data_IF_814378708875
#
_entry.id   IF_814378708875
#
_cell.length_a   1.000
_cell.length_b   1.000
_cell.length_c   1.000
_cell.angle_alpha   90.00
_cell.angle_beta   90.00
_cell.angle_gamma   90.00
#
_symmetry.space_group_name_H-M   'P 1'
#
loop_
_entity.id
_entity.type
_entity.pdbx_description
1 polymer ?
#
# COMPACT_ATOMS: atom_id res chain seq x y z
N UNK A 1 -6.38 -69.26 21.08
CA UNK A 1 -7.44 -68.77 22.26
C UNK A 1 -7.17 -67.62 23.30
N UNK A 2 -7.16 -66.49 22.83
CA UNK A 2 -7.94 -65.33 23.90
C UNK A 2 -7.77 -63.71 23.48
N UNK A 3 -8.73 -63.43 23.10
CA UNK A 3 -8.64 -62.19 22.66
C UNK A 3 -8.85 -61.40 23.93
N UNK A 4 -7.92 -60.23 24.10
CA UNK A 4 -8.35 -58.84 24.59
C UNK A 4 -8.51 -57.97 23.95
N UNK A 5 -9.70 -57.30 23.50
CA UNK A 5 -9.89 -55.62 22.47
C UNK A 5 -9.73 -54.85 23.79
N UNK A 6 -8.72 -53.67 23.27
CA UNK A 6 -9.09 -52.60 23.58
C UNK A 6 -9.64 -51.33 22.47
N UNK A 7 -10.52 -50.58 22.56
CA UNK A 7 -11.42 -49.54 22.34
C UNK A 7 -10.51 -48.87 21.70
N UNK A 8 -10.83 -48.49 20.34
CA UNK A 8 -10.77 -46.62 19.71
C UNK A 8 -10.79 -45.82 20.36
N UNK A 9 -10.16 -44.69 20.34
CA UNK A 9 -10.63 -43.45 20.46
C UNK A 9 -10.28 -42.80 19.35
N UNK A 10 -11.27 -42.44 18.75
CA UNK A 10 -11.21 -41.35 17.57
C UNK A 10 -11.00 -40.28 18.02
N UNK A 11 -9.99 -39.31 17.83
CA UNK A 11 -9.74 -38.29 17.92
C UNK A 11 -10.52 -37.43 16.78
N UNK A 12 -11.33 -37.09 17.05
CA UNK A 12 -12.33 -35.51 16.33
C UNK A 12 -10.80 -34.58 15.46
N UNK A 13 -11.33 -34.25 14.27
CA UNK A 13 -10.07 -33.62 13.79
C UNK A 13 -9.67 -32.02 14.50
N UNK A 14 -8.23 -32.20 14.11
CA UNK A 14 -7.83 -30.62 14.68
C UNK A 14 -8.13 -29.70 13.07
N UNK A 15 -8.91 -28.68 13.64
CA UNK A 15 -9.14 -27.29 12.10
C UNK A 15 -7.47 -27.08 12.25
N UNK A 16 -7.29 -27.62 11.26
CA UNK A 16 -6.34 -27.08 10.51
C UNK A 16 -6.63 -25.32 9.79
N UNK A 17 -6.35 -24.55 10.72
CA UNK A 17 -6.03 -23.31 10.58
C UNK A 17 -5.06 -22.85 9.42
N UNK A 18 -5.17 -22.57 8.48
CA UNK A 18 -4.06 -22.16 7.53
C UNK A 18 -3.16 -21.94 8.07
N UNK A 19 -1.65 -22.36 7.83
CA UNK A 19 -0.46 -21.22 8.42
C UNK A 19 -0.66 -20.14 8.72
N UNK A 20 -0.68 -19.08 9.34
CA UNK A 20 0.03 -17.54 8.52
C UNK A 20 1.14 -17.66 8.30
N UNK A 21 0.75 -16.72 7.00
CA UNK A 21 1.77 -16.36 6.17
C UNK A 21 2.59 -15.91 6.89
N UNK A 22 4.30 -17.07 6.54
CA UNK A 22 5.51 -16.51 6.67
C UNK A 22 5.52 -14.95 6.42
N UNK A 23 7.04 -14.15 7.04
CA UNK A 23 7.15 -13.35 6.54
C UNK A 23 8.14 -12.90 5.60
N UNK A 24 7.66 -12.50 4.74
CA UNK A 24 9.04 -12.20 3.47
C UNK A 24 10.33 -12.46 3.72
N UNK A 25 11.63 -13.36 3.49
CA UNK A 25 12.39 -13.01 3.56
C UNK A 25 13.25 -12.27 2.13
N UNK A 26 13.99 -11.29 1.78
CA UNK A 26 14.49 -11.30 0.49
C UNK A 26 15.72 -11.72 0.35
N UNK A 27 16.27 -12.36 1.49
CA UNK A 27 17.69 -12.65 1.39
C UNK A 27 17.82 -13.80 0.36
N UNK A 28 17.01 -14.86 0.32
CA UNK A 28 17.07 -15.86 -0.51
C UNK A 28 15.45 -16.23 -1.28
N UNK A 29 15.70 -17.01 -2.15
CA UNK A 29 14.57 -17.46 -2.95
C UNK A 29 13.31 -17.36 -1.75
N UNK A 30 11.89 -16.62 -2.47
CA UNK A 30 10.53 -16.74 -1.25
C UNK A 30 9.34 -17.03 -1.99
N UNK A 31 8.87 -18.00 -1.47
CA UNK A 31 7.05 -17.85 -2.44
C UNK A 31 5.86 -17.49 -1.59
N UNK A 32 5.02 -17.10 -2.20
CA UNK A 32 3.58 -16.90 -1.66
C UNK A 32 2.32 -18.22 -2.21
N UNK A 33 1.72 -18.66 -1.27
CA UNK A 33 0.90 -19.47 -2.02
C UNK A 33 -0.57 -18.47 -1.99
N UNK A 34 -1.38 -18.44 -2.99
CA UNK A 34 -2.56 -17.65 -3.00
C UNK A 34 -3.74 -18.62 -3.10
N UNK A 35 -4.79 -18.44 -2.02
CA UNK A 35 -5.40 -19.36 -1.34
C UNK A 35 -6.38 -19.10 -1.89
N UNK A 36 -7.83 -20.31 -2.19
CA UNK A 36 -9.53 -19.54 -2.00
C UNK A 36 -10.53 -19.22 -1.01
N UNK A 37 -11.26 -18.89 -0.63
CA UNK A 37 -11.96 -18.53 0.44
C UNK A 37 -12.09 -19.69 1.58
N UNK A 38 -11.57 -21.09 1.23
CA UNK A 38 -11.99 -22.20 1.61
C UNK A 38 -10.11 -22.53 2.12
N UNK A 39 -9.30 -21.91 2.29
CA UNK A 39 -8.26 -22.11 2.44
C UNK A 39 -7.13 -23.33 1.19
N UNK A 40 -7.52 -23.67 0.10
CA UNK A 40 -7.17 -24.29 -0.71
C UNK A 40 -6.04 -23.37 -1.68
N UNK A 41 -4.90 -24.07 -1.71
CA UNK A 41 -3.89 -23.50 -3.00
C UNK A 41 -4.25 -23.53 -4.25
N UNK A 42 -4.67 -22.50 -4.56
CA UNK A 42 -5.00 -22.10 -6.40
C UNK A 42 -3.64 -21.64 -7.10
N UNK A 43 -2.59 -20.72 -6.47
CA UNK A 43 -1.30 -20.33 -7.72
C UNK A 43 -0.44 -20.39 -6.32
N UNK A 44 0.85 -20.67 -6.40
CA UNK A 44 2.34 -20.38 -5.68
C UNK A 44 2.85 -19.09 -6.83
N UNK A 45 3.21 -18.32 -6.41
CA UNK A 45 4.08 -17.06 -6.71
C UNK A 45 5.21 -17.27 -6.19
N UNK A 46 6.69 -17.51 -6.89
CA UNK A 46 8.01 -17.59 -6.54
C UNK A 46 8.95 -16.02 -6.98
N UNK A 47 9.60 -15.25 -6.15
CA UNK A 47 10.32 -15.02 -6.26
C UNK A 47 12.33 -15.58 -6.64
N UNK A 48 13.06 -15.83 -7.84
CA UNK A 48 14.12 -17.04 -8.08
C UNK A 48 15.56 -16.77 -7.58
N UNK A 49 15.81 -15.11 -7.65
CA UNK A 49 16.29 -14.50 -7.42
C UNK A 49 16.85 -13.24 -8.35
N UNK A 50 17.97 -12.89 -8.27
CA UNK A 50 18.26 -11.81 -8.97
C UNK A 50 19.77 -12.77 -10.02
N UNK A 51 20.08 -12.21 -11.23
CA UNK A 51 21.55 -12.63 -11.94
C UNK A 51 21.75 -11.32 -12.93
N UNK A 52 23.08 -11.62 -12.68
CA UNK A 52 23.65 -10.48 -13.40
C UNK A 52 23.85 -10.38 -15.37
N UNK A 53 23.71 -10.04 -15.94
CA UNK A 53 23.31 -9.82 -17.51
C UNK A 53 24.25 -9.24 -18.04
N UNK A 54 24.31 -9.21 -19.46
CA UNK A 54 25.21 -7.89 -20.16
C UNK A 54 24.88 -6.78 -19.70
N UNK A 55 23.41 -6.41 -20.02
CA UNK A 55 22.78 -5.15 -20.06
C UNK A 55 21.86 -4.62 -18.30
N UNK A 56 22.67 -5.10 -16.76
CA UNK A 56 21.86 -4.95 -16.17
C UNK A 56 21.79 -6.30 -15.14
N UNK A 57 20.38 -6.38 -14.56
CA UNK A 57 20.14 -7.35 -13.11
C UNK A 57 18.89 -8.16 -13.45
N UNK A 58 19.21 -9.00 -13.87
CA UNK A 58 17.66 -10.05 -14.84
C UNK A 58 16.81 -10.19 -13.02
N UNK A 59 15.90 -10.01 -13.02
CA UNK A 59 14.75 -10.52 -12.01
C UNK A 59 13.76 -11.68 -12.10
N UNK A 60 14.23 -12.41 -11.68
CA UNK A 60 13.44 -13.71 -12.06
C UNK A 60 12.52 -14.08 -11.00
N UNK A 61 11.15 -14.33 -11.84
CA UNK A 61 9.55 -14.78 -10.96
C UNK A 61 9.24 -16.47 -11.97
N UNK A 62 8.38 -17.02 -10.86
CA UNK A 62 7.70 -18.06 -10.95
C UNK A 62 6.70 -18.34 -10.86
N UNK A 63 5.36 -18.50 -11.64
CA UNK A 63 4.12 -18.56 -11.15
C UNK A 63 3.65 -20.04 -11.51
N UNK A 64 3.12 -21.01 -10.43
CA UNK A 64 2.72 -22.20 -10.79
C UNK A 64 1.37 -21.84 -10.58
N UNK A 65 0.14 -22.82 -11.26
CA UNK A 65 -1.00 -23.25 -10.85
C UNK A 65 -1.17 -24.65 -10.39
N UNK A 66 -1.31 -24.15 -9.38
CA UNK A 66 -1.62 -25.74 -8.04
C UNK A 66 -2.65 -26.22 -8.79
N UNK A 67 -3.78 -25.43 -8.39
CA UNK A 67 -5.94 -25.97 -8.18
C UNK A 67 -6.63 -25.14 -9.10
N UNK A 68 -6.05 -23.94 -9.44
CA UNK A 68 -7.08 -22.82 -10.05
C UNK A 68 -7.70 -23.36 -11.50
N UNK A 69 -8.89 -23.25 -11.45
CA UNK A 69 -9.62 -23.48 -12.78
C UNK A 69 -9.85 -22.55 -13.80
N UNK A 70 -9.40 -21.49 -13.88
CA UNK A 70 -9.56 -20.17 -13.99
C UNK A 70 -7.95 -19.60 -14.82
N UNK A 71 -7.75 -19.40 -16.30
CA UNK A 71 -7.01 -18.77 -16.57
C UNK A 71 -6.43 -17.63 -15.34
N UNK A 72 -5.22 -17.55 -15.30
CA UNK A 72 -4.32 -16.13 -14.82
C UNK A 72 -4.48 -15.21 -16.36
N UNK A 73 -4.89 -14.04 -15.91
CA UNK A 73 -4.68 -13.09 -16.91
C UNK A 73 -4.30 -11.68 -15.80
N UNK A 74 -3.41 -10.83 -16.76
CA UNK A 74 -2.75 -10.30 -16.01
C UNK A 74 -2.28 -10.01 -14.35
N UNK A 75 -0.90 -10.49 -14.11
CA UNK A 75 -0.35 -10.43 -12.82
C UNK A 75 -0.02 -8.41 -13.02
N UNK A 76 0.07 -8.62 -11.90
CA UNK A 76 0.90 -7.18 -11.34
C UNK A 76 1.70 -7.37 -10.26
N UNK A 77 2.93 -7.46 -10.47
CA UNK A 77 4.02 -7.05 -9.50
C UNK A 77 3.79 -5.69 -8.70
N UNK A 78 3.43 -5.39 -7.96
CA UNK A 78 3.91 -3.66 -7.11
C UNK A 78 5.86 -3.64 -7.19
N UNK A 79 5.99 -2.36 -8.04
CA UNK A 79 7.48 -1.72 -8.24
C UNK A 79 6.93 -0.79 -7.69
N UNK A 80 7.64 0.09 -6.70
CA UNK A 80 8.10 1.72 -6.87
C UNK A 80 9.50 1.70 -7.52
N UNK A 81 9.50 2.06 -8.90
CA UNK A 81 10.51 2.14 -9.71
C UNK A 81 11.20 3.39 -9.80
N UNK A 82 12.29 3.78 -9.60
CA UNK A 82 13.29 4.46 -9.50
C UNK A 82 14.22 4.57 -11.06
N UNK A 83 13.48 3.28 -12.02
CA UNK A 83 13.94 2.81 -12.96
C UNK A 83 12.89 3.06 -14.15
N UNK A 84 12.95 3.83 -15.12
CA UNK A 84 11.89 3.89 -16.27
C UNK A 84 12.78 2.65 -17.48
N UNK A 85 13.72 2.24 -17.56
CA UNK A 85 14.21 1.22 -18.31
C UNK A 85 14.37 0.07 -18.32
N UNK A 86 13.32 -1.08 -18.47
CA UNK A 86 13.40 -2.05 -18.01
C UNK A 86 12.48 -3.36 -19.80
N UNK A 87 13.96 -4.11 -19.25
CA UNK A 87 13.01 -5.16 -20.58
C UNK A 87 12.55 -6.20 -19.93
N UNK A 88 11.46 -7.23 -20.15
CA UNK A 88 10.41 -7.94 -19.80
C UNK A 88 10.86 -8.81 -20.77
N UNK A 89 10.69 -10.68 -20.15
CA UNK A 89 10.83 -11.19 -20.66
C UNK A 89 9.29 -12.39 -20.07
N UNK A 90 9.04 -13.26 -20.98
CA UNK A 90 8.29 -14.28 -20.82
C UNK A 90 8.43 -15.62 -20.78
N UNK A 91 8.77 -16.72 -20.32
CA UNK A 91 9.24 -18.15 -20.46
C UNK A 91 7.66 -18.96 -21.22
N UNK A 92 8.03 -19.84 -22.02
CA UNK A 92 7.31 -21.33 -22.13
C UNK A 92 6.49 -21.53 -20.91
N UNK A 93 5.34 -22.30 -21.08
CA UNK A 93 5.05 -22.83 -19.64
C UNK A 93 5.02 -24.35 -19.75
N UNK A 94 5.45 -24.89 -18.75
CA UNK A 94 6.34 -26.03 -18.38
C UNK A 94 5.49 -26.87 -17.52
N UNK A 95 5.21 -28.40 -17.50
CA UNK A 95 4.64 -28.86 -16.03
C UNK A 95 5.21 -28.28 -14.76
N UNK A 96 4.72 -28.81 -13.57
CA UNK A 96 5.47 -28.64 -12.21
C UNK A 96 6.54 -28.66 -12.03
N UNK A 97 6.23 -30.04 -12.63
CA UNK A 97 7.59 -31.45 -11.72
C UNK A 97 8.68 -31.06 -12.54
N UNK A 98 9.00 -30.41 -13.64
CA UNK A 98 9.91 -29.91 -14.60
C UNK A 98 11.14 -29.33 -13.69
N UNK A 99 12.29 -30.35 -13.91
CA UNK A 99 13.82 -29.70 -13.70
C UNK A 99 14.31 -28.94 -14.42
N UNK A 100 14.23 -29.44 -15.78
CA UNK A 100 15.32 -28.36 -16.71
C UNK A 100 14.01 -27.09 -17.30
N UNK A 101 14.19 -26.12 -16.11
CA UNK A 101 13.39 -24.83 -16.19
C UNK A 101 13.81 -23.44 -17.51
N UNK A 102 14.05 -23.70 -18.07
CA UNK A 102 14.72 -22.24 -19.20
C UNK A 102 14.12 -20.61 -18.28
N UNK A 103 15.12 -20.33 -18.97
CA UNK A 103 15.30 -19.00 -18.38
C UNK A 103 14.49 -18.35 -19.32
N UNK A 104 13.46 -17.44 -19.06
CA UNK A 104 12.71 -16.41 -20.30
C UNK A 104 13.57 -15.76 -21.06
N UNK A 105 13.09 -15.73 -22.24
CA UNK A 105 14.26 -15.02 -23.73
C UNK A 105 12.96 -14.51 -24.52
N UNK A 106 11.89 -14.92 -24.36
CA UNK A 106 11.11 -14.15 -25.53
C UNK A 106 10.05 -13.22 -24.70
N UNK A 107 10.47 -11.87 -25.83
CA UNK A 107 9.69 -10.31 -25.32
C UNK A 107 8.54 -10.81 -24.84
N UNK A 108 8.59 -9.87 -23.28
CA UNK A 108 6.97 -9.99 -22.72
C UNK A 108 6.57 -8.31 -23.26
N UNK A 109 5.20 -7.98 -22.88
CA UNK A 109 4.59 -6.98 -23.11
C UNK A 109 4.64 -5.92 -21.36
N UNK A 110 5.43 -5.69 -20.92
CA UNK A 110 5.04 -5.13 -19.70
C UNK A 110 5.27 -3.63 -19.82
N UNK A 111 4.11 -3.21 -18.78
CA UNK A 111 3.95 -1.73 -18.74
C UNK A 111 3.72 -1.43 -16.96
N UNK A 112 4.34 0.12 -16.87
CA UNK A 112 3.64 0.57 -15.50
C UNK A 112 2.18 0.29 -15.95
N UNK A 113 1.20 -0.48 -14.33
CA UNK A 113 -0.37 -0.31 -15.39
C UNK A 113 -0.42 1.10 -14.85
N UNK A 114 -1.24 1.49 -16.27
CA UNK A 114 -1.97 2.77 -15.99
C UNK A 114 -2.75 2.42 -14.29
N UNK A 115 -2.73 3.51 -13.36
CA UNK A 115 -3.25 4.21 -12.43
C UNK A 115 -5.00 3.35 -12.63
N UNK A 116 -5.04 1.85 -12.60
CA UNK A 116 -6.27 1.35 -13.10
C UNK A 116 -6.84 0.87 -11.82
N UNK A 117 -7.58 1.65 -11.20
CA UNK A 117 -8.60 1.37 -9.99
C UNK A 117 -9.43 -0.09 -9.64
N UNK A 118 -9.26 -0.81 -10.95
CA UNK A 118 -10.76 -1.31 -11.21
C UNK A 118 -10.74 -2.84 -10.35
N UNK A 119 -9.82 -3.27 -10.10
CA UNK A 119 -9.61 -4.39 -9.48
C UNK A 119 -8.48 -4.19 -7.73
N UNK A 120 -9.62 -3.84 -6.79
CA UNK A 120 -9.05 -3.69 -5.77
C UNK A 120 -8.06 -4.86 -4.86
N UNK A 121 -7.32 -5.24 -4.21
CA UNK A 121 -6.95 -6.53 -3.27
C UNK A 121 -8.42 -6.59 -2.24
N UNK A 122 -8.49 -7.86 -2.37
CA UNK A 122 -9.64 -7.91 -0.76
C UNK A 122 -9.04 -7.28 0.28
N UNK A 123 -9.79 -6.76 1.26
CA UNK A 123 -9.66 -6.41 3.02
C UNK A 123 -8.90 -7.26 3.55
N UNK A 124 -9.22 -8.50 3.24
CA UNK A 124 -8.03 -9.51 3.76
C UNK A 124 -7.08 -9.76 3.67
N UNK A 125 -6.37 -9.26 2.57
CA UNK A 125 -4.54 -9.24 2.08
C UNK A 125 -4.06 -8.33 2.45
N UNK A 126 -2.74 -8.82 2.87
CA UNK A 126 -1.89 -8.01 3.36
C UNK A 126 -1.82 -6.47 2.39
N UNK A 127 -2.07 -6.51 1.51
CA UNK A 127 -1.64 -5.54 0.27
C UNK A 127 -2.93 -4.58 0.39
N UNK A 128 -2.84 -3.50 0.34
CA UNK A 128 -4.38 -2.30 0.15
C UNK A 128 -4.31 -2.02 -1.12
N UNK A 129 -3.24 -1.65 -1.68
CA UNK A 129 -3.45 -1.29 -2.91
C UNK A 129 -2.28 -2.08 -4.18
N UNK A 130 -2.44 -1.66 -5.32
CA UNK A 130 -1.27 -2.39 -6.01
C UNK A 130 -0.89 -1.84 -7.61
N UNK A 131 0.31 -1.10 -7.00
CA UNK A 131 0.75 -0.51 -8.38
C UNK A 131 2.16 -0.61 -8.65
N UNK A 132 2.84 -0.84 -9.93
CA UNK A 132 3.91 -1.17 -10.01
C UNK A 132 4.11 -1.88 -11.73
N UNK A 133 4.54 -2.85 -12.25
CA UNK A 133 4.92 -3.62 -13.17
C UNK A 133 3.57 -4.35 -13.74
N UNK A 134 2.97 -4.39 -14.76
CA UNK A 134 2.44 -5.02 -15.14
C UNK A 134 2.51 -6.49 -16.03
N UNK A 135 2.63 -7.26 -15.80
CA UNK A 135 2.86 -8.56 -17.07
C UNK A 135 1.31 -8.32 -17.97
N UNK A 136 1.62 -7.43 -19.35
CA UNK A 136 -0.39 -8.37 -20.09
C UNK A 136 0.28 -9.45 -20.65
N UNK A 137 -0.56 -10.20 -21.14
CA UNK A 137 -0.63 -11.22 -22.00
C UNK A 137 0.55 -12.63 -21.61
N UNK A 138 -0.20 -13.26 -20.66
CA UNK A 138 0.75 -14.43 -20.51
C UNK A 138 0.53 -15.46 -22.00
N UNK A 139 0.11 -15.00 -22.53
CA UNK A 139 0.06 -15.83 -24.05
C UNK A 139 0.85 -15.44 -25.05
N UNK A 140 1.57 -15.14 -25.51
CA UNK A 140 2.40 -13.89 -26.60
C UNK A 140 2.23 -14.88 -28.13
N UNK A 141 2.08 -15.79 -27.60
CA UNK A 141 2.20 -17.14 -29.00
C UNK A 141 1.13 -17.87 -28.92
N UNK A 142 -0.37 -17.49 -28.45
CA UNK A 142 -1.36 -18.21 -28.50
C UNK A 142 -1.54 -19.59 -27.95
N UNK A 143 -0.29 -20.25 -26.61
CA UNK A 143 -0.19 -21.48 -25.99
C UNK A 143 -1.59 -21.41 -25.24
N UNK A 144 -1.80 -22.32 -24.68
CA UNK A 144 -3.17 -22.53 -23.71
C UNK A 144 -2.68 -21.70 -22.38
N UNK A 145 -3.79 -21.61 -21.82
CA UNK A 145 -3.71 -20.69 -20.45
C UNK A 145 -3.12 -21.89 -19.41
N UNK A 146 -2.48 -20.75 -18.03
CA UNK A 146 -1.96 -21.49 -17.02
C UNK A 146 -2.75 -23.17 -16.58
N UNK A 147 -2.79 -23.91 -17.10
CA UNK A 147 -3.27 -25.08 -16.85
C UNK A 147 -3.04 -25.61 -15.17
N UNK A 148 -3.91 -26.09 -14.35
CA UNK A 148 -3.23 -27.20 -13.17
C UNK A 148 -2.13 -28.02 -13.50
N UNK A 149 -1.25 -27.73 -12.87
CA UNK A 149 0.11 -28.47 -12.65
C UNK A 149 0.80 -28.35 -13.58
N UNK A 150 0.51 -26.71 -13.72
CA UNK A 150 1.83 -25.82 -14.63
C UNK A 150 2.08 -25.12 -14.44
N UNK A 151 3.54 -24.74 -14.90
CA UNK A 151 4.25 -23.35 -14.73
C UNK A 151 4.46 -22.51 -15.77
N UNK A 152 5.04 -21.49 -15.64
CA UNK A 152 5.55 -20.75 -16.22
C UNK A 152 6.38 -19.27 -15.69
N UNK A 153 7.61 -19.09 -16.19
CA UNK A 153 8.50 -18.16 -15.76
C UNK A 153 8.60 -16.40 -16.31
N UNK A 154 8.52 -15.30 -15.51
CA UNK A 154 8.91 -14.11 -15.85
C UNK A 154 9.91 -13.43 -15.33
N UNK A 155 10.65 -12.37 -16.40
CA UNK A 155 11.92 -12.27 -16.02
C UNK A 155 11.79 -10.39 -16.18
N UNK A 156 12.37 -9.42 -15.76
CA UNK A 156 12.89 -8.47 -16.26
C UNK A 156 14.24 -7.91 -15.96
N UNK A 157 14.72 -7.21 -16.60
CA UNK A 157 16.38 -6.67 -16.45
C UNK A 157 16.13 -4.96 -15.99
N UNK A 158 16.51 -4.93 -15.19
CA UNK A 158 16.74 -3.40 -15.07
C UNK A 158 18.31 -3.18 -14.84
N UNK A 159 19.19 -1.72 -15.55
CA UNK A 159 20.22 -1.51 -15.41
C UNK A 159 21.24 -1.22 -14.32
N UNK A 160 20.82 -1.21 -13.34
CA UNK A 160 20.69 -1.06 -11.60
C UNK A 160 20.86 -2.32 -10.82
N UNK A 161 21.97 -2.67 -9.86
CA UNK A 161 22.03 -3.73 -9.05
C UNK A 161 20.98 -2.99 -7.51
N UNK A 162 19.81 -3.18 -7.68
CA UNK A 162 19.18 -2.82 -6.48
C UNK A 162 18.60 -3.65 -5.25
N UNK A 163 18.61 -3.43 -4.68
CA UNK A 163 18.19 -4.06 -3.30
C UNK A 163 16.95 -5.09 -2.86
N UNK A 164 16.55 -6.05 -2.87
CA UNK A 164 15.81 -7.27 -2.91
C UNK A 164 14.48 -6.54 -1.40
N UNK A 165 13.20 -6.01 -1.98
CA UNK A 165 12.61 -5.54 -0.69
C UNK A 165 11.30 -6.44 -0.93
N UNK A 166 10.22 -6.64 0.06
CA UNK A 166 8.98 -6.92 0.26
C UNK A 166 7.98 -6.09 -0.16
N UNK A 167 7.52 -6.37 -1.28
CA UNK A 167 6.59 -5.49 -2.10
C UNK A 167 5.37 -6.62 -2.74
N UNK A 168 4.02 -5.52 -3.11
CA UNK A 168 2.83 -6.44 -3.10
C UNK A 168 2.47 -7.02 -4.23
N UNK A 169 2.01 -7.78 -4.74
CA UNK A 169 1.24 -8.26 -5.89
C UNK A 169 0.17 -8.72 -6.08
N UNK A 170 -0.49 -8.76 -7.48
CA UNK A 170 -2.10 -8.75 -7.43
C UNK A 170 -2.15 -9.76 -8.46
N UNK A 171 -2.84 -11.32 -8.63
CA UNK A 171 -3.33 -11.82 -9.80
C UNK A 171 -4.49 -11.99 -9.69
N UNK A 172 -4.92 -11.48 -11.29
CA UNK A 172 -6.04 -11.59 -11.63
C UNK A 172 -6.31 -13.29 -12.37
N UNK A 173 -7.32 -13.14 -12.08
CA UNK A 173 -7.81 -15.24 -12.73
C UNK A 173 -9.77 -14.35 -13.25
N UNK A 174 -9.63 -14.95 -14.12
CA UNK A 174 -11.50 -14.22 -14.55
C UNK A 174 -12.10 -13.12 -13.94
N UNK A 175 -13.28 -12.88 -12.91
CA UNK A 175 -13.23 -11.55 -12.59
C UNK A 175 -12.57 -11.43 -11.38
N UNK A 176 -11.89 -11.96 -10.82
CA UNK A 176 -11.35 -12.23 -9.35
C UNK A 176 -9.68 -12.15 -9.36
N UNK A 177 -9.41 -10.75 -8.25
CA UNK A 177 -8.08 -10.93 -7.58
C UNK A 177 -7.92 -11.62 -6.32
N UNK A 178 -6.45 -11.53 -6.18
CA UNK A 178 -5.47 -12.36 -4.88
C UNK A 178 -4.59 -11.31 -5.23
N UNK A 179 -4.48 -10.60 -3.53
CA UNK A 179 -2.65 -9.84 -3.48
C UNK A 179 -2.50 -11.08 -2.52
N UNK A 180 -0.62 -10.35 -2.52
CA UNK A 180 -0.02 -10.98 -1.67
C UNK A 180 1.38 -10.52 -1.79
N UNK A 181 2.49 -10.92 -0.64
CA UNK A 181 3.59 -10.28 -0.76
C UNK A 181 4.96 -10.98 -1.60
N UNK A 182 5.90 -10.15 -2.13
CA UNK A 182 7.18 -11.11 -2.63
C UNK A 182 7.99 -10.18 -2.55
N UNK A 183 9.11 -10.36 -2.71
CA UNK A 183 10.47 -9.95 -2.81
C UNK A 183 10.63 -8.79 -4.48
N UNK A 184 10.93 -8.11 -4.25
CA UNK A 184 10.78 -6.65 -5.43
C UNK A 184 12.29 -6.06 -5.43
N UNK A 185 12.60 -5.52 -6.30
CA UNK A 185 13.89 -4.10 -6.32
C UNK A 185 13.53 -3.22 -5.47
N UNK A 186 13.81 -2.48 -4.86
CA UNK A 186 13.28 -1.19 -4.15
C UNK A 186 14.66 -0.40 -4.16
N UNK A 187 14.29 0.98 -4.48
CA UNK A 187 14.73 2.20 -4.31
C UNK A 187 14.80 2.42 -2.96
N UNK A 188 15.69 2.50 -2.09
CA UNK A 188 16.10 2.75 -0.51
C UNK A 188 17.21 3.63 -0.58
N UNK A 189 16.88 4.72 -0.37
CA UNK A 189 17.87 5.51 0.14
C UNK A 189 18.33 5.30 1.56
N UNK A 190 19.76 5.86 1.65
CA UNK A 190 20.62 5.09 2.77
C UNK A 190 20.23 5.99 4.22
N UNK A 191 19.56 7.10 4.11
CA UNK A 191 18.92 8.07 4.91
C UNK A 191 17.94 8.83 4.62
N UNK A 192 16.61 8.06 4.47
CA UNK A 192 15.70 9.21 3.81
C UNK A 192 14.75 9.98 4.76
N UNK A 193 13.99 10.81 3.68
CA UNK A 193 13.63 11.97 4.82
C UNK A 193 12.53 11.47 5.32
N UNK A 194 12.39 11.43 6.48
CA UNK A 194 10.97 11.07 7.41
C UNK A 194 10.34 12.24 7.43
N UNK A 195 9.23 12.39 6.74
CA UNK A 195 8.37 13.38 7.08
C UNK A 195 7.94 12.83 8.61
N UNK A 196 7.94 13.14 9.39
CA UNK A 196 7.00 13.06 10.93
C UNK A 196 5.70 13.52 10.63
N UNK A 197 5.07 12.68 9.70
CA UNK A 197 3.46 12.95 9.47
C UNK A 197 2.70 13.15 10.86
N UNK A 198 2.87 13.62 12.16
CA UNK A 198 2.09 13.83 13.42
C UNK A 198 1.40 15.01 12.83
N UNK A 199 0.55 14.81 11.22
CA UNK A 199 -0.83 15.69 11.31
C UNK A 199 -1.67 14.78 11.30
N UNK A 200 -1.35 13.52 11.20
CA UNK A 200 -2.70 12.49 11.61
C UNK A 200 -3.12 13.07 13.13
N UNK A 201 -5.02 13.15 13.55
CA UNK A 201 -5.30 13.28 15.00
C UNK A 201 -6.47 12.54 14.68
N UNK A 202 -7.19 12.70 15.89
CA UNK A 202 -8.45 11.76 15.96
C UNK A 202 -9.17 12.70 16.92
N UNK A 203 -10.84 12.56 17.12
CA UNK A 203 -11.79 13.27 17.53
C UNK A 203 -12.57 12.51 18.23
N UNK A 204 -12.99 12.27 19.42
CA UNK A 204 -13.90 11.43 19.43
C UNK A 204 -15.23 11.85 19.64
N UNK A 205 -16.44 11.53 19.38
CA UNK A 205 -17.89 11.97 19.30
C UNK A 205 -18.65 11.08 20.16
N UNK A 206 -19.18 11.58 21.10
CA UNK A 206 -20.53 10.23 21.79
C UNK A 206 -21.70 10.88 21.35
N UNK A 207 -22.33 9.63 20.89
CA UNK A 207 -23.64 10.40 20.62
C UNK A 207 -24.59 9.58 22.05
N UNK A 208 -26.23 10.56 21.92
CA UNK A 208 -26.70 10.07 23.21
C UNK A 208 -27.59 8.78 22.51
N UNK A 209 -28.04 8.20 23.65
CA UNK A 209 -28.38 6.34 22.98
C UNK A 209 -29.52 6.26 22.31
N UNK A 210 -30.23 7.81 21.79
CA UNK A 210 -31.25 7.73 20.96
C UNK A 210 -30.58 8.26 19.59
N UNK A 211 -29.39 8.24 19.37
CA UNK A 211 -29.11 8.90 18.00
C UNK A 211 -27.64 7.79 17.43
N UNK A 212 -28.06 7.61 16.08
CA UNK A 212 -26.22 7.32 15.48
C UNK A 212 -26.04 8.19 14.26
N UNK A 213 -24.61 7.72 13.99
CA UNK A 213 -24.42 7.92 12.71
C UNK A 213 -25.57 8.68 11.78
N UNK A 214 -25.40 10.06 11.15
CA UNK A 214 -25.92 10.25 10.18
C UNK A 214 -24.74 10.55 9.04
N UNK A 215 -25.01 10.16 7.98
CA UNK A 215 -23.88 10.02 6.46
C UNK A 215 -22.48 10.16 6.93
N UNK A 216 -21.96 10.23 5.85
CA UNK A 216 -20.36 10.11 5.84
C UNK A 216 -19.11 11.24 6.12
N UNK A 217 -18.32 11.09 5.66
CA UNK A 217 -17.09 11.89 5.99
C UNK A 217 -16.75 13.50 5.73
N UNK A 218 -17.89 13.08 4.21
CA UNK A 218 -18.22 14.37 3.81
C UNK A 218 -19.13 15.42 4.30
N UNK A 219 -20.12 14.72 4.99
CA UNK A 219 -20.93 15.26 6.00
C UNK A 219 -20.57 16.17 7.32
N UNK A 220 -19.16 15.73 7.57
CA UNK A 220 -18.53 16.46 8.71
C UNK A 220 -18.55 18.16 8.76
N UNK A 221 -19.05 19.04 9.15
CA UNK A 221 -18.75 19.84 9.10
C UNK A 221 -17.60 20.64 10.01
N UNK A 222 -16.53 20.90 9.15
CA UNK A 222 -15.30 21.35 9.81
C UNK A 222 -14.93 22.70 9.82
N UNK A 223 -14.57 23.31 11.29
CA UNK A 223 -14.16 24.57 11.56
C UNK A 223 -13.06 24.77 12.17
N UNK A 224 -11.92 25.40 11.69
CA UNK A 224 -10.77 25.49 12.41
C UNK A 224 -10.08 26.54 12.53
N UNK A 225 -8.75 26.87 13.29
CA UNK A 225 -8.02 28.17 13.55
C UNK A 225 -6.54 27.54 13.83
N UNK A 226 -5.95 28.68 13.14
CA UNK A 226 -4.47 28.58 13.52
C UNK A 226 -3.60 29.37 14.46
N UNK A 227 -3.42 28.91 15.54
CA UNK A 227 -2.70 29.46 16.53
C UNK A 227 -1.04 29.86 16.30
N UNK A 228 -0.08 30.04 17.09
CA UNK A 228 0.97 30.38 17.38
C UNK A 228 2.03 29.71 15.98
N UNK A 229 2.16 30.09 15.28
CA UNK A 229 3.56 29.72 14.17
C UNK A 229 4.69 29.99 14.97
N UNK A 230 5.56 28.41 14.78
CA UNK A 230 7.37 28.76 15.45
C UNK A 230 8.18 29.61 13.82
N UNK A 231 9.31 29.44 14.16
CA UNK A 231 10.19 29.93 13.08
C UNK A 231 10.42 28.60 12.43
N UNK A 232 10.81 29.02 11.06
CA UNK A 232 11.16 27.94 9.97
C UNK A 232 12.27 27.87 10.21
N UNK A 233 13.11 26.63 11.00
CA UNK A 233 14.21 26.35 11.04
C UNK A 233 14.75 25.06 10.26
N UNK A 234 15.73 25.12 10.15
CA UNK A 234 16.77 23.94 9.37
C UNK A 234 16.96 23.15 10.40
N UNK A 235 16.77 21.40 10.74
CA UNK A 235 16.75 20.69 11.76
C UNK A 235 17.53 19.66 11.86
N UNK A 236 18.23 19.60 9.98
CA UNK A 236 18.94 18.22 9.48
C UNK A 236 19.31 18.21 7.93
N UNK A 237 19.91 16.96 7.83
CA UNK A 237 19.88 16.90 6.15
C UNK A 237 19.68 15.15 5.99
N UNK A 238 19.02 14.61 4.86
CA UNK A 238 18.45 13.59 4.91
C UNK A 238 18.67 13.38 3.07
N UNK A 239 17.71 12.37 2.82
CA UNK A 239 18.34 12.15 1.39
C UNK A 239 16.53 11.99 0.53
N UNK A 240 16.04 12.30 -0.60
CA UNK A 240 14.68 12.60 -1.29
C UNK A 240 15.32 11.77 -2.39
N UNK A 241 14.07 10.95 -2.88
CA UNK A 241 13.68 10.44 -4.32
C UNK A 241 14.10 11.46 -5.15
N UNK A 242 15.01 11.47 -6.29
CA UNK A 242 14.95 12.71 -6.99
C UNK A 242 15.02 12.31 -8.68
N UNK A 243 14.73 12.75 -9.50
CA UNK A 243 14.64 12.61 -11.08
C UNK A 243 15.44 13.19 -11.44
N UNK A 244 16.97 13.56 -12.13
CA UNK A 244 18.25 13.68 -12.24
C UNK A 244 18.16 13.52 -14.18
N UNK A 245 18.50 14.53 -14.89
CA UNK A 245 18.78 14.15 -16.21
C UNK A 245 20.48 13.74 -15.94
N UNK A 246 20.52 12.71 -16.60
CA UNK A 246 22.37 12.78 -17.35
C UNK A 246 21.99 12.32 -18.53
N UNK A 247 23.20 12.66 -19.34
CA UNK A 247 23.24 12.65 -21.25
C UNK A 247 22.10 11.84 -21.80
N UNK A 248 21.12 12.67 -21.23
CA UNK A 248 19.94 12.36 -21.43
C UNK A 248 19.19 11.13 -21.35
N UNK A 249 19.64 10.93 -20.27
CA UNK A 249 18.74 9.45 -19.56
C UNK A 249 18.14 10.00 -18.25
N UNK A 250 16.83 9.29 -18.18
CA UNK A 250 16.48 10.33 -16.62
C UNK A 250 16.89 9.00 -15.40
N UNK A 251 17.53 9.44 -14.72
CA UNK A 251 17.54 8.55 -13.07
C UNK A 251 17.47 9.10 -12.14
N UNK A 252 16.51 8.08 -11.30
CA UNK A 252 16.17 8.24 -10.05
C UNK A 252 17.52 8.38 -9.21
N UNK A 253 17.56 9.26 -7.78
CA UNK A 253 18.81 9.15 -7.12
C UNK A 253 18.50 9.96 -6.24
N UNK A 254 19.28 9.11 -4.97
CA UNK A 254 18.77 9.62 -3.71
C UNK A 254 20.01 10.92 -3.48
N UNK A 255 19.09 11.51 -3.36
CA UNK A 255 19.75 13.68 -3.70
C UNK A 255 19.59 13.68 -2.22
N UNK A 256 20.93 14.24 -1.70
CA UNK A 256 21.01 14.74 -0.28
C UNK A 256 20.22 16.20 0.08
N UNK A 257 19.08 16.89 0.55
CA UNK A 257 18.51 17.70 1.36
C UNK A 257 18.66 18.29 2.42
N UNK A 258 18.72 19.22 2.63
CA UNK A 258 18.36 20.31 4.30
C UNK A 258 17.02 20.15 4.40
N UNK A 259 16.51 19.73 5.73
CA UNK A 259 15.26 19.51 6.13
C UNK A 259 14.68 20.64 6.88
N UNK A 260 13.73 21.44 6.86
CA UNK A 260 13.09 22.49 7.37
C UNK A 260 11.70 21.58 8.20
N UNK A 261 12.02 22.24 9.25
CA UNK A 261 10.63 22.25 10.04
C UNK A 261 10.22 23.77 10.81
N UNK A 262 8.52 24.21 10.67
CA UNK A 262 7.91 24.54 11.35
C UNK A 262 6.59 23.86 11.92
N UNK A 263 6.57 24.24 13.28
CA UNK A 263 5.29 23.87 13.67
C UNK A 263 4.27 24.85 14.06
N UNK A 264 2.39 24.53 13.96
CA UNK A 264 1.82 25.48 14.58
C UNK A 264 1.23 25.01 15.23
N UNK A 265 0.41 25.28 15.92
CA UNK A 265 -0.40 25.00 16.86
C UNK A 265 -2.51 25.27 16.19
N UNK A 266 -2.83 24.42 16.72
CA UNK A 266 -4.33 24.75 16.03
C UNK A 266 -5.19 24.64 17.18
N UNK A 267 -6.99 25.08 16.67
CA UNK A 267 -7.58 24.40 17.53
C UNK A 267 -9.08 24.07 16.04
N UNK A 268 -9.77 22.76 16.43
CA UNK A 268 -10.74 22.68 15.27
C UNK A 268 -11.88 22.30 16.01
N UNK A 269 -12.88 22.24 15.59
CA UNK A 269 -14.22 21.83 15.75
C UNK A 269 -15.21 21.06 14.90
N UNK A 270 -15.22 19.82 15.02
CA UNK A 270 -16.20 18.98 13.75
C UNK A 270 -17.92 18.89 14.44
N UNK A 271 -18.46 18.86 13.48
CA UNK A 271 -20.03 18.69 13.83
C UNK A 271 -20.41 17.65 12.73
N UNK A 272 -20.55 16.90 13.41
CA UNK A 272 -20.84 15.33 13.00
C UNK A 272 -22.64 15.32 12.89
N UNK A 273 -23.02 14.47 11.40
CA UNK A 273 -24.58 14.89 12.01
C UNK A 273 -24.95 13.34 12.03
N UNK A 274 -26.17 13.40 13.41
CA UNK A 274 -26.89 12.57 13.74
C UNK A 274 -27.96 12.42 13.36
N UNK A 275 -28.53 11.03 13.27
CA UNK A 275 -29.75 10.84 13.06
C UNK A 275 -30.80 9.72 13.72
N UNK A 276 -32.05 10.13 14.33
CA UNK A 276 -32.51 9.47 15.64
C UNK A 276 -33.08 8.14 15.32
N UNK A 277 -32.43 7.09 16.45
CA UNK A 277 -32.91 5.53 16.42
C UNK A 277 -34.27 5.67 16.08
N UNK A 278 -34.94 5.14 14.95
CA UNK A 278 -36.50 4.80 14.38
C UNK A 278 -37.04 3.86 15.86
N UNK A 279 -38.21 4.81 16.48
CA UNK A 279 -38.72 3.77 17.23
C UNK A 279 -38.76 4.31 19.20
N UNK A 280 -37.32 5.19 19.25
CA UNK A 280 -36.72 5.20 20.27
C UNK A 280 -37.90 6.42 21.57
N UNK A 281 -38.78 7.08 20.70
CA UNK A 281 -39.64 7.81 21.36
C UNK A 281 -38.79 8.94 22.19
N UNK A 282 -37.69 9.09 22.35
CA UNK A 282 -37.08 10.07 23.40
C UNK A 282 -36.60 11.09 23.08
N UNK A 283 -36.14 11.21 21.49
CA UNK A 283 -35.65 12.30 21.06
C UNK A 283 -36.15 12.87 19.80
N UNK A 284 -35.49 14.13 19.56
CA UNK A 284 -35.90 14.67 18.64
C UNK A 284 -36.20 14.49 17.13
N UNK A 285 -37.61 14.71 16.28
CA UNK A 285 -37.10 14.06 15.07
C UNK A 285 -36.35 14.33 14.23
N UNK A 286 -35.76 16.00 13.92
CA UNK A 286 -35.07 16.44 13.30
C UNK A 286 -33.92 15.96 13.46
N UNK A 287 -32.63 16.25 12.40
CA UNK A 287 -31.54 15.79 12.35
C UNK A 287 -30.75 16.96 13.11
N UNK A 288 -29.96 16.70 13.89
CA UNK A 288 -29.15 17.04 15.58
C UNK A 288 -27.55 16.93 14.80
N UNK A 289 -26.99 17.63 15.00
CA UNK A 289 -25.02 17.20 15.33
C UNK A 289 -24.50 17.28 16.43
N UNK A 290 -23.83 16.45 16.63
CA UNK A 290 -22.69 16.18 18.09
C UNK A 290 -21.26 17.09 17.38
N UNK A 291 -20.76 17.56 18.51
CA UNK A 291 -19.58 18.04 18.21
C UNK A 291 -18.56 17.41 19.01
N UNK A 292 -17.15 17.99 18.34
CA UNK A 292 -15.98 17.42 18.93
C UNK A 292 -15.22 18.70 18.63
N UNK A 293 -14.16 18.97 19.84
CA UNK A 293 -13.45 19.76 19.55
C UNK A 293 -11.96 18.96 19.64
N UNK A 294 -11.36 19.57 19.54
CA UNK A 294 -9.87 19.21 19.31
C UNK A 294 -8.50 20.43 19.17
N UNK A 295 -7.21 20.12 20.25
CA UNK A 295 -6.22 21.23 19.96
C UNK A 295 -5.15 20.47 20.02
N UNK A 296 -4.38 21.06 19.06
CA UNK A 296 -2.77 20.37 19.29
C UNK A 296 -1.89 21.00 18.26
N UNK A 297 -0.62 20.54 18.06
CA UNK A 297 0.37 21.34 17.01
C UNK A 297 0.47 20.45 15.67
N UNK A 298 0.52 21.12 14.77
CA UNK A 298 0.70 20.13 13.98
C UNK A 298 2.14 20.75 12.95
N UNK A 299 2.59 19.78 12.01
CA UNK A 299 4.34 20.41 11.83
C UNK A 299 4.11 20.49 10.23
N UNK A 300 4.59 21.55 9.94
CA UNK A 300 5.17 21.79 8.24
C UNK A 300 6.19 21.19 7.83
N UNK A 301 6.52 20.04 6.96
CA UNK A 301 8.27 20.05 6.99
C UNK A 301 8.06 20.90 5.08
N UNK A 302 9.73 21.46 5.04
CA UNK A 302 9.91 21.78 3.65
C UNK A 302 11.53 21.04 3.77
N UNK A 303 11.61 21.05 2.03
CA UNK A 303 13.42 20.43 1.67
C UNK A 303 13.83 21.66 0.58
N UNK A 304 15.10 21.79 0.94
CA UNK A 304 16.06 22.67 -0.20
C UNK A 304 17.11 21.70 -0.61
N UNK A 305 17.94 21.74 -1.72
CA UNK A 305 19.05 21.40 -1.87
C UNK A 305 20.21 21.68 -0.73
N UNK A 306 21.30 20.76 -0.87
CA UNK A 306 22.51 21.09 -0.14
C UNK A 306 22.84 22.03 -0.84
N UNK A 307 23.91 23.15 0.00
CA UNK A 307 24.69 24.12 -0.79
C UNK A 307 23.48 24.97 -1.39
N UNK A 308 22.32 25.16 -1.46
CA UNK A 308 21.41 26.15 -1.70
C UNK A 308 21.92 27.16 -0.51
N UNK A 309 22.46 28.48 -1.26
CA UNK A 309 22.49 29.66 -0.44
C UNK A 309 21.41 30.78 -0.26
N UNK A 310 20.39 29.89 -0.63
CA UNK A 310 18.79 30.72 -0.16
C UNK A 310 18.98 31.64 0.79
N UNK A 311 18.91 32.83 1.00
CA UNK A 311 18.82 33.51 2.41
C UNK A 311 17.15 33.80 3.46
N UNK A 312 15.99 32.96 2.75
CA UNK A 312 15.11 32.98 3.31
C UNK A 312 14.23 31.24 3.57
N UNK A 313 14.40 31.38 4.69
CA UNK A 313 13.28 29.90 4.92
C UNK A 313 12.42 29.45 3.99
N UNK A 314 12.26 28.18 3.41
CA UNK A 314 11.49 27.97 2.40
C UNK A 314 10.13 27.45 3.37
N UNK A 315 9.71 27.73 4.48
CA UNK A 315 8.52 26.87 4.94
C UNK A 315 7.73 29.08 4.62
N UNK A 316 6.01 28.21 4.04
CA UNK A 316 5.50 28.88 3.94
C UNK A 316 4.40 29.32 5.41
N UNK A 317 4.31 30.56 6.12
CA UNK A 317 3.65 30.99 7.60
C UNK A 317 1.97 29.99 7.06
N UNK A 318 1.61 28.88 8.03
CA UNK A 318 0.05 28.79 7.74
C UNK A 318 -0.84 29.57 8.42
N UNK A 319 -1.83 29.77 7.73
CA UNK A 319 -3.08 30.57 8.17
C UNK A 319 -4.42 29.58 7.86
N UNK A 320 -5.22 30.24 8.22
CA UNK A 320 -6.65 29.61 8.15
C UNK A 320 -7.16 29.54 6.70
N UNK A 321 -6.62 29.93 5.83
CA UNK A 321 -6.67 30.79 4.17
C UNK A 321 -5.83 29.66 3.41
N UNK A 322 -4.82 29.41 3.85
CA UNK A 322 -4.02 28.58 3.01
C UNK A 322 -3.69 27.09 3.34
N UNK A 323 -3.70 26.79 4.62
CA UNK A 323 -4.21 25.13 5.62
C UNK A 323 -5.57 24.63 5.15
N UNK A 324 -5.71 23.79 5.76
CA UNK A 324 -7.07 22.57 5.06
C UNK A 324 -7.11 21.41 5.97
N UNK A 325 -8.19 21.29 6.83
CA UNK A 325 -8.42 19.95 7.49
C UNK A 325 -9.41 19.20 6.71
N UNK A 326 -8.59 17.89 6.59
CA UNK A 326 -9.43 16.92 5.47
C UNK A 326 -9.69 15.86 6.45
N UNK A 327 -11.06 15.44 6.16
CA UNK A 327 -11.57 14.10 7.44
C UNK A 327 -11.05 13.04 6.33
N UNK A 328 -10.16 11.88 6.98
CA UNK A 328 -9.39 10.77 6.61
C UNK A 328 -10.80 9.59 6.81
N UNK A 329 -11.05 9.46 8.20
CA UNK A 329 -11.75 8.28 8.32
C UNK A 329 -13.45 8.93 9.21
N UNK A 330 -13.95 7.60 9.01
CA UNK A 330 -15.15 7.79 10.03
C UNK A 330 -15.23 6.53 10.92
N UNK A 331 -14.47 6.64 12.30
CA UNK A 331 -14.44 4.25 13.21
C UNK A 331 -15.47 4.48 13.79
N UNK A 332 -16.57 3.61 14.29
CA UNK A 332 -17.73 3.71 14.90
C UNK A 332 -17.37 3.04 16.42
N UNK A 333 -17.62 4.07 17.53
CA UNK A 333 -17.19 3.41 18.60
C UNK A 333 -18.52 2.98 19.66
N UNK A 334 -18.23 2.00 19.61
CA UNK A 334 -19.21 0.37 20.01
C UNK A 334 -19.04 -0.12 21.31
N UNK A 335 -20.13 -0.44 22.18
CA UNK A 335 -20.21 -0.40 23.69
C UNK A 335 -20.13 -2.05 23.80
N UNK A 336 -20.32 -2.50 24.93
CA UNK A 336 -19.89 -4.11 24.98
C UNK A 336 -20.79 -4.92 24.33
N UNK A 337 -21.98 -4.16 23.77
CA UNK A 337 -23.18 -5.36 23.32
C UNK A 337 -23.12 -5.06 21.68
N UNK A 338 -22.33 -4.28 21.33
CA UNK A 338 -22.29 -4.08 19.33
C UNK A 338 -22.96 -3.00 19.47
N UNK A 339 -23.51 -2.37 20.28
CA UNK A 339 -24.06 -0.88 19.68
C UNK A 339 -23.11 0.27 19.43
N UNK A 340 -23.63 1.02 18.47
CA UNK A 340 -22.98 2.23 18.24
C UNK A 340 -23.05 3.36 19.46
N UNK A 341 -22.06 3.87 20.07
CA UNK A 341 -22.44 4.83 21.21
C UNK A 341 -21.72 6.36 20.35
N UNK A 342 -20.65 6.05 19.14
CA UNK A 342 -20.27 7.17 19.20
C UNK A 342 -19.56 6.94 17.86
N UNK A 343 -18.17 8.09 17.43
CA UNK A 343 -17.31 7.58 16.28
C UNK A 343 -16.63 8.58 16.56
N UNK A 344 -15.01 7.66 15.97
CA UNK A 344 -13.92 8.58 15.92
C UNK A 344 -13.82 9.45 14.84
N UNK A 345 -13.12 10.69 14.38
CA UNK A 345 -13.14 10.82 13.96
C UNK A 345 -11.77 11.28 13.00
N UNK A 346 -11.23 10.40 12.44
CA UNK A 346 -9.83 10.66 12.01
C UNK A 346 -9.60 11.78 10.64
N UNK A 347 -8.51 12.36 10.91
CA UNK A 347 -7.99 13.73 10.15
C UNK A 347 -7.15 14.19 10.35
N UNK A 348 -6.93 15.25 9.19
CA UNK A 348 -4.89 15.75 9.04
C UNK A 348 -5.08 17.27 8.74
N UNK A 349 -3.87 17.60 8.17
CA UNK A 349 -3.82 19.37 8.10
C UNK A 349 -3.24 18.69 6.47
N UNK A 350 -3.45 19.48 5.70
CA UNK A 350 -3.14 19.94 4.52
C UNK A 350 -2.10 21.27 4.39
N UNK A 351 -0.68 21.22 4.70
CA UNK A 351 -0.10 22.89 5.18
C UNK A 351 0.01 23.54 3.74
N UNK A 352 0.47 24.62 3.52
CA UNK A 352 0.67 25.45 2.74
C UNK A 352 2.13 24.67 1.35
N UNK A 353 2.40 25.27 0.32
CA UNK A 353 3.48 24.47 0.20
C UNK A 353 4.50 25.64 0.15
N UNK A 354 5.93 24.92 0.56
CA UNK A 354 6.96 25.57 0.39
C UNK A 354 7.64 26.95 -0.37
N UNK A 355 7.81 27.78 0.27
CA UNK A 355 8.38 28.91 -0.75
C UNK A 355 9.97 28.55 -1.18
N UNK A 356 9.81 27.28 -2.49
CA UNK A 356 10.60 28.00 -3.26
C UNK A 356 10.36 27.01 -4.29
N UNK A 357 11.00 27.81 -5.72
CA UNK A 357 9.88 26.83 -7.09
C UNK A 357 10.66 26.03 -7.33
N UNK A 358 9.88 25.24 -7.89
CA UNK A 358 9.82 24.73 -9.56
C UNK A 358 10.95 23.67 -9.55
N UNK A 359 10.73 22.57 -9.06
CA UNK A 359 11.95 21.28 -9.99
C UNK A 359 11.46 21.45 -11.14
N UNK A 360 11.58 22.03 -11.84
CA UNK A 360 12.12 21.90 -13.82
C UNK A 360 12.76 21.84 -14.33
N UNK A 361 13.04 20.19 -14.01
CA UNK A 361 14.36 19.46 -14.52
C UNK A 361 14.39 19.50 -16.25
#
# INVERSE_FOLDING_TARGET
MNFKGKKQKQGFGGSHCPPDPQPVDCTAPSSYTVLDSMANPLYVVTFLGVAPVADGFRWDYQITNINAQNALSNWVLELEGCFSDFECFVGDIFPADEMNIPVPTTPGDCLFPSSNPNFPCPITDPCTNVVGLKFDNLNPQGEPELEPGTTQRFSFIIPENLPAEVACFQLKFGTMSRCGEICAPACVCDNPCICEEDNNFTCDVLFPDCFTLGGTEEDVRVAYCIGDVSDCVMDGTCEVLETINVCNTNLQCCVPVQRWRQEFDFQVIFNVPMIPLLGSGACVEEPVFACCQDEGTAIQNCFTCIGDTSVEPPCVEPDCENTEVVVTGLTPIEDRSGTIIGVTIEYSFVTPPCANEVIDG
#
